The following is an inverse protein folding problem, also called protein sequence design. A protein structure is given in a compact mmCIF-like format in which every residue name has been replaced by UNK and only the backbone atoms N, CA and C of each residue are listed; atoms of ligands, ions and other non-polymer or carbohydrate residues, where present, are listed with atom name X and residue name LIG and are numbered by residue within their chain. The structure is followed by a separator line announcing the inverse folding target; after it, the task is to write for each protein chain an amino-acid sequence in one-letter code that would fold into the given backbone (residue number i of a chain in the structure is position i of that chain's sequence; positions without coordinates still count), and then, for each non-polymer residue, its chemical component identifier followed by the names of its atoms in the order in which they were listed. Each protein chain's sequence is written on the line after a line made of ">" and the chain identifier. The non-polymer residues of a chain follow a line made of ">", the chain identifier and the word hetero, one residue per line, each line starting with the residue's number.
data_IF_438720121190
#
_entry.id   IF_438720121190
#
_cell.length_a   1.000
_cell.length_b   1.000
_cell.length_c   1.000
_cell.angle_alpha   90.00
_cell.angle_beta   90.00
_cell.angle_gamma   90.00
#
_symmetry.space_group_name_H-M   'P 1'
#
loop_
_entity.id
_entity.type
_entity.pdbx_description
1 polymer ?
#
# COMPACT_ATOMS: atom_id res chain seq x y z
N UNK A 1 -2.24 35.05 -20.88
CA UNK A 1 -2.86 34.13 -19.66
C UNK A 1 -1.81 33.05 -19.80
N UNK A 2 -1.83 32.77 -18.41
CA UNK A 2 -0.88 32.34 -17.65
C UNK A 2 -0.72 30.79 -17.76
N UNK A 3 0.18 29.76 -17.88
CA UNK A 3 0.15 28.49 -18.25
C UNK A 3 -0.90 27.68 -17.33
N UNK A 4 -0.91 28.04 -16.38
CA UNK A 4 -1.60 27.76 -15.34
C UNK A 4 -3.03 27.58 -15.56
N UNK A 5 -3.85 28.36 -15.39
CA UNK A 5 -4.83 28.82 -16.50
C UNK A 5 -5.57 27.81 -17.57
N UNK A 6 -4.77 27.40 -18.34
CA UNK A 6 -5.40 26.45 -19.26
C UNK A 6 -5.16 25.38 -19.06
N UNK A 7 -4.34 24.60 -17.99
CA UNK A 7 -4.42 23.60 -17.58
C UNK A 7 -5.20 22.80 -16.59
N UNK A 8 -5.44 24.14 -15.46
CA UNK A 8 -7.00 23.78 -15.11
C UNK A 8 -8.04 23.82 -15.37
N UNK A 9 -8.65 24.56 -16.56
CA UNK A 9 -9.42 24.35 -17.85
C UNK A 9 -9.63 22.98 -18.24
N UNK A 10 -8.59 22.46 -18.92
CA UNK A 10 -8.57 20.84 -19.72
C UNK A 10 -9.34 20.14 -18.37
N UNK A 11 -8.63 20.00 -17.64
CA UNK A 11 -8.58 19.21 -16.33
C UNK A 11 -9.69 18.84 -15.59
N UNK A 12 -10.33 20.14 -15.19
CA UNK A 12 -11.64 20.83 -14.39
C UNK A 12 -12.87 20.03 -16.12
N UNK A 13 -12.76 20.57 -17.23
CA UNK A 13 -13.53 19.80 -18.20
C UNK A 13 -13.87 18.50 -18.25
N UNK A 14 -12.82 17.56 -18.30
CA UNK A 14 -12.56 16.55 -18.21
C UNK A 14 -12.79 15.55 -17.03
N UNK A 15 -13.06 16.82 -16.18
CA UNK A 15 -13.71 15.93 -14.27
C UNK A 15 -12.73 15.51 -13.50
N UNK A 16 -11.53 15.94 -13.77
CA UNK A 16 -10.45 15.81 -12.85
C UNK A 16 -10.44 16.73 -11.70
N UNK A 17 -9.80 16.60 -11.00
CA UNK A 17 -9.65 17.96 -9.81
C UNK A 17 -8.08 18.55 -9.73
N UNK A 18 -7.56 19.72 -10.41
CA UNK A 18 -6.48 20.39 -10.55
C UNK A 18 -6.10 20.64 -9.73
N UNK A 19 -6.14 20.50 -8.29
CA UNK A 19 -5.40 19.89 -7.00
C UNK A 19 -4.91 18.82 -6.79
N UNK A 20 -5.74 17.99 -7.29
CA UNK A 20 -5.17 16.38 -7.23
C UNK A 20 -4.28 15.85 -8.53
N UNK A 21 -4.49 16.25 -9.85
CA UNK A 21 -4.12 15.99 -11.03
C UNK A 21 -2.96 16.94 -11.80
N UNK A 22 -2.29 17.01 -12.73
CA UNK A 22 -1.45 17.78 -13.17
C UNK A 22 -1.55 17.08 -14.90
N UNK A 23 -1.65 18.06 -15.38
CA UNK A 23 -1.77 17.78 -17.10
C UNK A 23 -0.20 17.37 -17.54
N UNK A 24 0.32 16.04 -18.08
CA UNK A 24 1.28 16.31 -18.72
C UNK A 24 1.46 15.96 -19.94
N UNK A 25 0.45 15.90 -20.96
CA UNK A 25 0.37 16.45 -22.38
C UNK A 25 -1.20 16.54 -22.68
N UNK A 26 -1.00 17.40 -23.69
CA UNK A 26 -2.11 17.69 -24.33
C UNK A 26 -2.28 18.19 -25.83
N UNK A 27 -3.29 17.69 -26.42
CA UNK A 27 -3.07 17.85 -28.05
C UNK A 27 -4.65 17.98 -28.40
N UNK A 28 -4.96 18.86 -29.47
CA UNK A 28 -5.89 19.31 -30.20
C UNK A 28 -5.59 19.31 -31.37
N UNK A 29 -6.98 18.84 -32.12
CA UNK A 29 -6.73 18.85 -34.01
C UNK A 29 -7.94 18.53 -33.69
N UNK A 30 -8.33 18.74 -35.28
CA UNK A 30 -10.16 18.89 -35.68
C UNK A 30 -10.10 17.94 -36.69
N UNK A 31 -11.20 17.11 -36.60
CA UNK A 31 -11.28 16.31 -37.74
C UNK A 31 -12.67 16.65 -38.19
N UNK A 32 -12.48 16.26 -39.77
CA UNK A 32 -13.39 16.85 -41.15
C UNK A 32 -14.40 15.34 -41.11
N UNK A 33 -15.64 15.68 -40.62
CA UNK A 33 -16.29 14.74 -41.28
C UNK A 33 -17.94 15.59 -42.20
N UNK A 34 -18.33 14.32 -42.25
CA UNK A 34 -19.77 15.05 -42.97
C UNK A 34 -20.94 16.00 -42.63
N UNK A 35 -21.05 15.97 -41.32
CA UNK A 35 -21.17 16.56 -40.34
C UNK A 35 -20.53 18.15 -40.10
N UNK A 36 -19.24 18.39 -40.66
CA UNK A 36 -18.95 19.43 -40.06
C UNK A 36 -17.33 19.51 -39.63
N UNK A 37 -16.72 20.14 -39.06
CA UNK A 37 -15.34 20.04 -38.46
C UNK A 37 -15.82 19.82 -36.92
N UNK A 38 -15.16 19.42 -36.54
CA UNK A 38 -14.86 18.24 -34.68
C UNK A 38 -13.84 18.32 -34.18
N UNK A 39 -13.53 19.14 -33.57
CA UNK A 39 -12.46 18.55 -32.42
C UNK A 39 -12.57 17.95 -31.68
N UNK A 40 -11.50 17.27 -31.85
CA UNK A 40 -10.87 15.81 -30.96
C UNK A 40 -9.68 16.65 -29.73
N UNK A 41 -9.69 16.18 -28.71
CA UNK A 41 -8.70 16.50 -27.64
C UNK A 41 -7.93 15.36 -27.18
N UNK A 42 -6.98 15.11 -26.53
CA UNK A 42 -6.66 14.00 -26.23
C UNK A 42 -5.71 15.06 -25.07
N UNK A 43 -5.69 14.09 -23.72
CA UNK A 43 -4.82 14.66 -23.14
C UNK A 43 -4.26 13.41 -21.73
N UNK A 44 -2.87 13.50 -21.35
CA UNK A 44 -2.55 12.54 -20.42
C UNK A 44 -2.43 13.65 -18.90
N UNK A 45 -3.24 13.21 -18.03
CA UNK A 45 -2.89 13.50 -16.14
C UNK A 45 -2.17 12.82 -15.58
N UNK A 46 -1.50 13.23 -14.89
CA UNK A 46 -1.04 12.48 -13.50
C UNK A 46 -1.52 12.56 -12.48
N UNK A 47 -1.72 11.73 -11.48
CA UNK A 47 -1.78 12.06 -10.09
C UNK A 47 -0.82 13.27 -9.29
N UNK A 48 -1.52 14.15 -9.09
CA UNK A 48 -0.05 15.03 -7.97
C UNK A 48 -0.63 14.38 -6.40
N UNK A 49 0.40 13.91 -5.11
CA UNK A 49 0.43 13.88 -4.74
C UNK A 49 -0.37 14.90 -4.03
N UNK A 50 -1.29 15.64 -3.46
CA UNK A 50 -1.38 16.40 -2.73
C UNK A 50 -0.52 16.77 -1.48
N UNK A 51 0.15 18.43 -1.39
CA UNK A 51 1.01 18.68 -0.43
C UNK A 51 0.85 18.20 0.84
N UNK A 52 -0.34 18.11 1.24
CA UNK A 52 -0.92 17.90 2.33
C UNK A 52 -0.81 15.87 2.73
N UNK A 53 -0.82 15.19 1.18
CA UNK A 53 -0.68 14.17 1.21
C UNK A 53 0.76 13.31 1.86
N UNK A 54 1.87 14.47 0.71
CA UNK A 54 2.92 14.05 0.82
C UNK A 54 3.45 14.33 2.48
N UNK A 55 3.40 15.70 3.09
CA UNK A 55 3.30 15.53 4.38
C UNK A 55 3.20 15.27 5.37
N UNK A 56 1.80 14.47 5.26
CA UNK A 56 1.24 13.32 5.73
C UNK A 56 1.97 11.91 5.77
N UNK A 57 2.71 11.62 4.50
CA UNK A 57 2.99 10.31 4.77
C UNK A 57 4.83 10.78 5.04
N UNK A 58 4.91 11.67 4.88
CA UNK A 58 6.42 12.16 5.26
C UNK A 58 6.50 12.05 7.14
N UNK A 59 5.40 12.65 7.53
CA UNK A 59 5.28 12.56 9.13
C UNK A 59 5.17 11.42 9.18
N UNK A 60 4.33 10.16 8.58
CA UNK A 60 4.40 8.54 9.47
C UNK A 60 5.48 8.61 9.14
N UNK A 61 6.50 8.78 7.90
CA UNK A 61 7.63 8.19 7.81
C UNK A 61 8.24 8.48 9.04
N UNK A 62 8.81 9.51 9.44
CA UNK A 62 9.27 10.33 10.32
C UNK A 62 8.85 9.78 11.63
N UNK A 63 7.51 9.74 12.30
CA UNK A 63 6.79 9.25 13.36
C UNK A 63 7.49 7.46 13.10
N UNK A 64 7.51 6.57 12.25
CA UNK A 64 8.08 5.24 12.16
C UNK A 64 9.46 5.42 12.60
N UNK A 65 9.94 6.09 11.63
CA UNK A 65 11.69 6.37 11.28
C UNK A 65 11.92 6.78 12.76
N UNK A 66 11.63 7.47 13.37
CA UNK A 66 12.52 7.71 15.15
C UNK A 66 11.65 6.56 16.31
N UNK A 67 11.08 5.90 15.52
CA UNK A 67 10.85 4.50 16.49
C UNK A 67 11.53 3.95 16.73
N UNK A 68 12.96 4.68 17.31
CA UNK A 68 14.33 3.66 17.66
C UNK A 68 14.20 2.41 17.82
N UNK A 69 13.51 1.05 17.19
CA UNK A 69 13.69 0.12 17.96
C UNK A 69 14.88 -0.30 19.33
N UNK A 70 13.98 0.07 20.40
CA UNK A 70 15.17 -0.75 21.46
C UNK A 70 15.03 -2.62 21.17
N UNK A 71 16.00 -2.69 21.13
CA UNK A 71 16.30 -4.10 20.76
C UNK A 71 16.80 -4.79 22.61
N UNK A 72 16.16 -5.85 22.78
CA UNK A 72 16.40 -6.83 23.72
C UNK A 72 17.64 -7.40 23.34
N UNK A 73 18.18 -8.34 24.43
CA UNK A 73 19.18 -9.26 23.72
C UNK A 73 18.63 -10.14 23.28
N UNK A 74 19.50 -10.87 21.74
CA UNK A 74 19.42 -11.58 20.69
C UNK A 74 19.75 -12.98 21.54
N UNK A 75 18.73 -13.58 21.64
CA UNK A 75 18.83 -15.07 21.59
C UNK A 75 20.53 -15.41 20.59
N UNK A 76 21.39 -16.32 21.25
CA UNK A 76 22.50 -16.70 21.04
C UNK A 76 21.91 -18.32 20.17
N UNK A 77 21.64 -18.16 19.16
CA UNK A 77 21.06 -19.56 18.81
C UNK A 77 21.05 -19.19 16.82
N UNK A 78 20.99 -20.45 16.15
CA UNK A 78 21.08 -20.47 14.53
C UNK A 78 20.15 -20.80 14.11
N UNK A 79 18.92 -20.87 15.14
CA UNK A 79 17.79 -20.73 14.48
C UNK A 79 17.10 -19.76 13.96
N UNK A 80 16.84 -20.30 12.54
CA UNK A 80 15.43 -19.15 11.68
C UNK A 80 14.07 -19.69 12.05
N UNK A 81 13.30 -19.00 12.09
CA UNK A 81 11.65 -18.94 12.01
C UNK A 81 11.44 -18.39 10.45
N UNK A 82 10.81 -19.25 10.00
CA UNK A 82 9.80 -18.87 8.93
C UNK A 82 8.83 -18.68 8.90
N UNK A 83 8.06 -17.28 8.83
CA UNK A 83 6.78 -16.71 9.88
C UNK A 83 5.79 -16.57 8.48
N UNK A 84 5.42 -17.07 7.90
CA UNK A 84 4.58 -16.92 6.85
C UNK A 84 2.91 -16.83 6.70
N UNK A 85 2.83 -15.33 6.43
CA UNK A 85 0.93 -15.17 6.13
C UNK A 85 0.31 -14.90 4.85
N UNK A 86 -0.69 -15.97 4.80
CA UNK A 86 -0.61 -15.56 3.59
C UNK A 86 -2.13 -15.14 3.12
N UNK A 87 -2.40 -14.16 2.80
CA UNK A 87 -4.33 -13.93 2.28
C UNK A 87 -4.84 -13.23 2.85
N UNK A 88 -3.95 -12.24 3.48
CA UNK A 88 -4.59 -12.04 4.55
C UNK A 88 -5.85 -10.89 4.41
N UNK A 89 -6.46 -10.38 3.33
CA UNK A 89 -7.55 -9.86 1.89
C UNK A 89 -8.22 -8.80 3.11
N UNK A 90 -7.16 -7.22 3.34
CA UNK A 90 -7.53 -6.46 4.37
C UNK A 90 -8.31 -5.69 3.44
N UNK A 91 -9.94 -5.71 4.00
CA UNK A 91 -10.58 -5.10 3.06
C UNK A 91 -11.82 -5.64 2.20
N UNK A 92 -11.74 -6.79 2.77
CA UNK A 92 -12.75 -7.86 2.26
C UNK A 92 -14.02 -7.81 3.18
N UNK A 93 -15.01 -7.04 3.04
CA UNK A 93 -16.33 -7.18 3.47
C UNK A 93 -16.92 -7.99 4.37
N UNK A 94 -16.58 -9.41 4.28
CA UNK A 94 -16.89 -10.69 4.89
C UNK A 94 -15.89 -10.69 6.27
N UNK A 95 -15.17 -10.26 5.95
CA UNK A 95 -13.83 -9.99 7.40
C UNK A 95 -13.83 -9.63 8.40
N UNK A 96 -15.29 -8.80 8.66
CA UNK A 96 -14.86 -7.57 9.92
C UNK A 96 -14.39 -5.98 9.33
N UNK A 97 -14.20 -5.14 9.92
CA UNK A 97 -13.37 -3.93 9.73
C UNK A 97 -12.05 -4.51 9.03
N UNK A 98 -11.42 -3.20 7.90
CA UNK A 98 -10.09 -3.60 7.59
C UNK A 98 -8.70 -3.78 8.74
N UNK A 99 -9.16 -2.98 10.03
CA UNK A 99 -8.37 -2.88 11.27
C UNK A 99 -8.40 -4.33 11.99
N UNK A 100 -9.71 -4.77 11.62
CA UNK A 100 -9.89 -5.85 12.76
C UNK A 100 -9.20 -7.17 11.92
N UNK A 101 -9.01 -6.75 10.35
CA UNK A 101 -8.57 -8.29 9.64
C UNK A 101 -6.91 -7.80 9.69
N UNK A 102 -6.71 -6.62 9.37
CA UNK A 102 -5.05 -6.61 9.73
C UNK A 102 -4.42 -6.93 10.99
N UNK A 103 -5.43 -6.73 12.38
CA UNK A 103 -4.98 -7.22 13.55
C UNK A 103 -4.91 -8.84 13.90
N UNK A 104 -6.00 -9.30 13.19
CA UNK A 104 -5.88 -10.54 13.46
C UNK A 104 -4.53 -11.58 12.64
N UNK A 105 -4.23 -10.56 11.53
CA UNK A 105 -3.22 -11.29 10.84
C UNK A 105 -1.97 -11.14 12.05
N UNK A 106 -1.77 -10.10 12.81
CA UNK A 106 -0.89 -9.86 13.36
C UNK A 106 -0.68 -10.25 14.99
N UNK A 107 -1.55 -11.19 15.36
CA UNK A 107 -2.16 -12.18 16.54
C UNK A 107 -2.24 -13.19 16.05
N UNK A 108 -2.67 -13.66 14.75
CA UNK A 108 -2.05 -15.09 14.26
C UNK A 108 -0.43 -14.97 14.20
N UNK A 109 0.14 -14.20 13.92
CA UNK A 109 1.50 -14.26 13.66
C UNK A 109 2.17 -14.15 15.46
N UNK A 110 1.80 -13.63 16.32
CA UNK A 110 2.08 -13.29 17.51
C UNK A 110 2.14 -14.87 17.94
N UNK A 111 1.23 -15.35 17.89
CA UNK A 111 0.62 -16.64 18.88
C UNK A 111 1.80 -18.05 18.05
N UNK A 112 1.65 -17.89 16.85
CA UNK A 112 3.01 -18.54 15.84
C UNK A 112 4.17 -18.66 16.38
N UNK A 113 4.73 -17.59 16.49
CA UNK A 113 6.18 -16.86 17.74
C UNK A 113 5.94 -17.57 18.99
N UNK A 114 4.89 -17.27 19.64
CA UNK A 114 5.18 -18.12 21.19
C UNK A 114 4.82 -19.31 21.26
N UNK A 115 4.38 -20.04 19.95
CA UNK A 115 4.59 -21.11 19.84
C UNK A 115 5.76 -22.12 19.52
N UNK A 116 6.48 -21.37 18.43
CA UNK A 116 7.84 -21.47 18.09
C UNK A 116 8.65 -21.63 19.00
N UNK A 117 9.04 -20.27 19.85
CA UNK A 117 9.67 -20.53 21.31
C UNK A 117 9.33 -21.34 22.54
N UNK A 118 8.53 -21.96 22.49
CA UNK A 118 8.53 -23.65 23.48
C UNK A 118 9.31 -24.36 23.02
N UNK A 119 9.80 -24.45 21.22
CA UNK A 119 10.26 -25.86 20.61
C UNK A 119 12.15 -25.13 20.68
N UNK A 120 12.34 -24.01 21.11
CA UNK A 120 14.04 -23.79 21.36
C UNK A 120 13.87 -22.09 20.74
N UNK A 121 15.37 -21.92 20.98
CA UNK A 121 15.41 -20.16 20.99
C UNK A 121 15.83 -19.81 19.52
N UNK A 122 15.03 -18.70 19.43
CA UNK A 122 15.14 -18.31 17.95
C UNK A 122 16.12 -16.66 17.91
N UNK A 123 17.04 -16.87 16.89
CA UNK A 123 17.32 -15.76 16.75
C UNK A 123 17.18 -14.67 15.56
N UNK A 124 16.73 -15.24 14.30
CA UNK A 124 16.04 -14.71 13.24
C UNK A 124 14.70 -15.65 12.99
N UNK A 125 13.75 -14.05 12.43
CA UNK A 125 12.70 -14.03 11.67
C UNK A 125 12.53 -13.77 10.59
N UNK A 126 12.30 -14.79 9.27
CA UNK A 126 11.63 -14.28 8.29
C UNK A 126 10.61 -14.26 8.26
N UNK A 127 9.75 -12.98 7.88
CA UNK A 127 8.33 -12.80 7.85
C UNK A 127 8.05 -12.03 6.50
N UNK A 128 7.45 -13.54 6.21
CA UNK A 128 7.15 -13.97 4.63
C UNK A 128 5.49 -13.13 4.18
N UNK A 129 5.10 -12.06 3.79
CA UNK A 129 3.59 -11.72 3.14
C UNK A 129 3.81 -12.59 1.88
N UNK A 130 2.78 -13.21 2.22
CA UNK A 130 2.25 -14.42 0.58
C UNK A 130 0.78 -14.41 0.50
N UNK A 131 0.70 -13.99 -1.12
CA UNK A 131 -0.41 -13.39 -1.67
C UNK A 131 -0.76 -12.31 -1.17
N UNK A 132 -2.64 -12.75 -1.44
CA UNK A 132 -2.96 -11.61 -1.28
C UNK A 132 -2.93 -11.09 0.05
N UNK A 133 -2.38 -9.62 0.63
CA UNK A 133 -2.51 -8.75 1.80
C UNK A 133 -3.89 -7.56 1.76
N UNK A 134 -3.69 -7.19 0.79
CA UNK A 134 -4.75 -6.43 0.23
C UNK A 134 -6.22 -6.86 -0.72
N UNK A 135 -7.50 -6.66 -0.37
CA UNK A 135 -8.28 -7.48 -1.48
C UNK A 135 -8.59 -6.86 -2.58
N UNK A 136 -8.10 -4.96 -2.68
CA UNK A 136 -8.40 -4.43 -3.95
C UNK A 136 -6.98 -3.76 -4.01
N UNK A 137 -6.50 -3.62 -5.37
CA UNK A 137 -5.14 -2.82 -5.81
C UNK A 137 -5.49 -1.22 -6.37
N UNK A 138 -6.48 -0.91 -5.98
CA UNK A 138 -6.97 0.61 -6.72
C UNK A 138 -8.19 1.27 -6.14
N UNK A 139 -8.03 2.79 -6.01
CA UNK A 139 -9.06 3.07 -5.96
C UNK A 139 -10.31 2.97 -6.40
N UNK A 140 -10.34 2.31 -7.13
CA UNK A 140 -11.98 2.35 -8.22
C UNK A 140 -12.12 0.39 -7.08
N UNK A 141 -11.61 0.04 -6.52
CA UNK A 141 -12.12 -1.04 -6.05
C UNK A 141 -11.81 -2.47 -6.66
N UNK A 142 -11.04 -2.55 -7.61
CA UNK A 142 -10.16 -3.27 -8.48
C UNK A 142 -9.69 -4.15 -7.88
N UNK A 143 -9.19 -5.28 -8.30
CA UNK A 143 -7.89 -6.21 -8.29
C UNK A 143 -6.94 -5.78 -9.49
N UNK A 144 -5.09 -5.87 -9.39
CA UNK A 144 -4.66 -5.92 -10.54
C UNK A 144 -4.75 -6.18 -11.55
N UNK A 145 -5.86 -6.87 -12.19
CA UNK A 145 -5.88 -7.34 -13.60
C UNK A 145 -7.44 -6.56 -14.06
N UNK A 146 -8.27 -5.28 -12.91
CA UNK A 146 -9.27 -4.96 -13.51
C UNK A 146 -10.45 -5.40 -12.91
N UNK A 147 -10.34 -6.61 -12.47
CA UNK A 147 -11.82 -7.00 -11.78
C UNK A 147 -12.43 -6.49 -10.83
N UNK A 148 -13.37 -6.00 -10.75
CA UNK A 148 -14.21 -4.94 -9.73
C UNK A 148 -14.73 -5.90 -9.00
N UNK A 149 -14.22 -5.74 -7.23
CA UNK A 149 -14.81 -5.95 -6.71
C UNK A 149 -15.92 -5.16 -5.61
N UNK A 150 -17.57 -6.04 -5.47
CA UNK A 150 -18.07 -5.71 -5.05
C UNK A 150 -17.94 -5.56 -3.40
N UNK A 151 -17.72 -6.43 -2.65
CA UNK A 151 -17.52 -6.28 -1.44
C UNK A 151 -16.39 -5.94 -0.85
N UNK A 152 -15.76 -4.90 -1.32
CA UNK A 152 -14.90 -3.89 -0.56
C UNK A 152 -15.50 -3.25 0.15
N UNK A 153 -14.77 -3.22 1.86
CA UNK A 153 -15.70 -2.11 2.77
C UNK A 153 -15.15 -0.70 2.88
N UNK A 154 -14.57 -0.40 2.45
CA UNK A 154 -13.63 1.18 2.85
C UNK A 154 -12.77 1.31 1.21
N UNK A 155 -12.23 2.62 1.55
CA UNK A 155 -11.91 3.15 0.51
C UNK A 155 -10.25 2.95 0.50
N UNK A 156 -9.41 2.61 -0.83
CA UNK A 156 -8.40 2.03 -1.40
C UNK A 156 -7.29 2.59 0.02
N UNK A 157 -6.91 4.07 0.39
CA UNK A 157 -6.36 4.60 0.91
C UNK A 157 -6.60 4.30 2.49
N UNK A 158 -7.53 3.87 2.81
CA UNK A 158 -7.59 3.64 4.61
C UNK A 158 -7.34 2.05 4.23
N UNK A 159 -7.91 1.18 3.74
CA UNK A 159 -6.86 -0.13 3.76
C UNK A 159 -5.99 -0.76 3.33
N UNK A 160 -5.16 0.09 2.52
CA UNK A 160 -3.56 0.34 2.31
C UNK A 160 -2.82 0.42 3.43
N UNK A 161 -3.43 1.74 4.46
CA UNK A 161 -3.23 2.13 5.69
C UNK A 161 -3.32 1.59 7.26
N UNK A 162 -4.24 0.61 6.83
CA UNK A 162 -4.43 -0.31 7.91
C UNK A 162 -3.29 -1.81 7.51
N UNK A 163 -3.27 -2.09 6.67
CA UNK A 163 -2.59 -3.13 6.20
C UNK A 163 -1.02 -2.88 6.32
N UNK A 164 -0.21 -1.37 6.07
CA UNK A 164 0.92 -0.82 6.45
C UNK A 164 1.15 -0.82 7.67
N UNK A 165 0.35 0.00 8.58
CA UNK A 165 0.32 0.04 10.31
C UNK A 165 0.58 -1.26 10.46
N UNK A 166 0.21 -2.61 10.19
CA UNK A 166 -0.09 -3.52 11.32
C UNK A 166 1.12 -3.68 10.69
N UNK A 167 1.57 -4.70 9.08
CA UNK A 167 2.70 -4.98 8.81
C UNK A 167 4.31 -4.15 9.85
N UNK A 168 4.26 -2.77 10.01
CA UNK A 168 5.06 -1.75 10.80
C UNK A 168 4.97 -2.31 11.98
N UNK A 169 3.68 -2.50 12.66
CA UNK A 169 3.99 -2.77 13.50
C UNK A 169 4.33 -4.14 14.12
N UNK A 170 3.75 -5.44 13.47
CA UNK A 170 4.37 -6.95 13.68
C UNK A 170 6.21 -6.66 13.73
N UNK A 171 6.59 -6.02 12.30
CA UNK A 171 7.89 -5.83 12.45
C UNK A 171 8.64 -5.20 13.52
N UNK A 172 8.54 -4.03 13.83
CA UNK A 172 8.64 -3.50 14.80
C UNK A 172 8.80 -4.02 16.46
N UNK A 173 7.96 -5.20 16.42
CA UNK A 173 7.30 -6.25 17.24
C UNK A 173 8.13 -6.97 17.55
N UNK A 174 8.39 -7.67 16.52
CA UNK A 174 9.57 -8.92 15.46
C UNK A 174 11.07 -8.43 16.02
N UNK A 175 11.35 -7.34 15.43
CA UNK A 175 12.73 -6.63 15.68
C UNK A 175 13.19 -6.39 16.77
N UNK A 176 12.10 -6.01 18.55
CA UNK A 176 12.61 -5.91 19.42
C UNK A 176 13.60 -7.34 20.00
N UNK A 177 13.23 -8.47 19.88
CA UNK A 177 14.13 -9.86 20.05
C UNK A 177 14.36 -10.53 19.32
N UNK A 178 14.55 -10.42 17.63
CA UNK A 178 15.25 -11.06 16.29
C UNK A 178 15.12 -9.90 15.58
N UNK A 179 16.49 -10.61 14.91
CA UNK A 179 16.85 -10.19 13.20
C UNK A 179 15.50 -10.32 12.63
N UNK A 180 15.42 -9.45 11.90
CA UNK A 180 14.02 -10.19 10.86
C UNK A 180 14.12 -9.28 9.34
N UNK A 181 13.70 -10.34 8.40
CA UNK A 181 14.03 -10.23 7.29
C UNK A 181 12.66 -9.99 6.70
N UNK A 182 12.53 -9.28 5.69
CA UNK A 182 10.78 -9.19 5.27
C UNK A 182 11.00 -9.78 3.74
N UNK A 183 10.11 -10.71 3.64
CA UNK A 183 9.49 -10.72 1.73
C UNK A 183 8.18 -10.54 1.82
N UNK A 184 8.08 -9.68 0.71
CA UNK A 184 6.75 -9.64 0.13
C UNK A 184 6.66 -10.42 -1.09
N UNK A 185 6.17 -11.24 -1.23
CA UNK A 185 5.19 -12.11 -2.38
C UNK A 185 3.63 -11.39 -2.73
N UNK A 186 3.73 -10.29 -4.19
CA UNK A 186 2.30 -10.24 -4.21
C UNK A 186 1.60 -11.25 -4.62
N UNK A 187 0.16 -11.25 -4.42
CA UNK A 187 -0.94 -11.77 -5.19
C UNK A 187 -1.70 -11.24 -6.06
N UNK A 188 -2.83 -12.01 -6.68
CA UNK A 188 -3.54 -11.31 -8.00
C UNK A 188 -4.49 -10.55 -7.34
N UNK A 189 -4.77 -9.84 -6.58
CA UNK A 189 -5.55 -8.68 -5.90
C UNK A 189 -4.93 -7.34 -5.90
N UNK A 190 -3.52 -7.77 -5.66
CA UNK A 190 -3.08 -6.61 -4.59
C UNK A 190 -1.30 -6.16 -5.26
N UNK A 191 -0.74 -6.74 -6.22
CA UNK A 191 0.59 -6.34 -7.06
C UNK A 191 1.22 -5.37 -7.02
N UNK A 192 0.12 -4.03 -7.41
CA UNK A 192 0.56 -2.81 -7.28
C UNK A 192 0.62 -2.35 -6.13
N UNK A 193 -0.33 -2.62 -4.93
CA UNK A 193 -0.24 -2.56 -3.52
C UNK A 193 0.81 -3.05 -2.65
N UNK A 194 1.10 -4.22 -2.96
CA UNK A 194 2.48 -5.22 -2.51
C UNK A 194 4.11 -4.53 -2.56
N UNK A 195 3.65 -3.96 -4.30
CA UNK A 195 4.83 -3.32 -4.54
C UNK A 195 5.51 -1.99 -3.63
N UNK A 196 4.18 -1.35 -3.56
CA UNK A 196 4.58 -0.23 -3.15
C UNK A 196 4.49 -0.05 -1.21
N UNK A 197 4.02 -1.02 -0.91
CA UNK A 197 4.17 -1.59 0.56
C UNK A 197 5.65 -2.35 1.07
N UNK A 198 6.29 -2.69 -0.31
CA UNK A 198 7.33 -2.98 -0.41
C UNK A 198 8.58 -1.99 0.15
N UNK A 199 8.12 -0.99 -0.59
CA UNK A 199 9.07 0.05 -1.03
C UNK A 199 8.83 1.16 -0.03
N UNK A 200 7.96 1.26 0.47
CA UNK A 200 7.74 1.69 2.11
C UNK A 200 8.03 1.79 3.38
N UNK A 201 8.32 -0.04 3.19
CA UNK A 201 8.44 -0.74 4.63
C UNK A 201 10.44 -0.35 4.13
N UNK A 202 10.99 -0.62 2.90
CA UNK A 202 12.15 -0.05 2.74
C UNK A 202 12.77 0.96 3.14
N UNK A 203 11.78 1.49 3.37
CA UNK A 203 12.06 3.59 3.49
C UNK A 203 11.73 3.71 4.78
N UNK A 204 11.55 2.90 5.97
CA UNK A 204 10.94 3.12 6.86
C UNK A 204 12.08 2.18 7.70
N UNK A 205 13.11 1.16 7.23
CA UNK A 205 13.99 0.38 7.88
C UNK A 205 15.66 0.65 7.23
N UNK A 206 15.67 1.46 6.33
CA UNK A 206 17.28 2.10 5.86
C UNK A 206 17.38 3.27 6.62
#
# INVERSE_FOLDING_TARGET
>A
MSQGGAEEKVLNNAGFDPEAWSLTEYRRWDVASRGGIHPCEYFKAKRILSPKIADSVIEKIQKYGQLGIKRERLAKSDTLLDLSLSDLHVGCRSGGTPAEQAQRGVDVARRLVSRARRLGDISKVLLTLVGDTLHVDSAGGTTTRGTALEDTSEGYDDLYEQAFSAVVGLTNWLARWYLVDVIIVPGNHDNNSSFHLARELNAVYE
#
